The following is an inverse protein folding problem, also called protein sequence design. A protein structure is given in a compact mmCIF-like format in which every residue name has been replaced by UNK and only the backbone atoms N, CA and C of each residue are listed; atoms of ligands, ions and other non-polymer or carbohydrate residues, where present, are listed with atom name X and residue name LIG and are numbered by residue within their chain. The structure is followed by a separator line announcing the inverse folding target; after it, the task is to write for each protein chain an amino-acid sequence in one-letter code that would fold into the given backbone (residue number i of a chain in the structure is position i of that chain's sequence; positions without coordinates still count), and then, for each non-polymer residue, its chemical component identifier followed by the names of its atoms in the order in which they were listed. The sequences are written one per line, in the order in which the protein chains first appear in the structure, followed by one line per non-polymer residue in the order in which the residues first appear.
data_IF_444337969019
#
_entry.id   IF_444337969019
#
_cell.length_a   1.000
_cell.length_b   1.000
_cell.length_c   1.000
_cell.angle_alpha   90.00
_cell.angle_beta   90.00
_cell.angle_gamma   90.00
#
_symmetry.space_group_name_H-M   'P 1'
#
loop_
_entity.id
_entity.type
_entity.pdbx_description
1 polymer ?
#
# COMPACT_ATOMS: atom_id res chain seq x y z
N UNK A 1 14.23 7.58 -27.32
CA UNK A 1 14.36 6.15 -27.34
C UNK A 1 14.52 5.73 -25.96
N UNK A 2 13.33 5.24 -24.84
CA UNK A 2 13.46 4.39 -23.85
C UNK A 2 14.61 3.37 -23.30
N UNK A 3 15.70 3.36 -23.09
CA UNK A 3 16.14 2.05 -23.14
C UNK A 3 15.29 1.05 -22.26
N UNK A 4 15.38 -0.04 -22.74
CA UNK A 4 14.27 -0.87 -22.45
C UNK A 4 15.04 -1.93 -21.82
N UNK A 5 15.18 -1.76 -20.35
CA UNK A 5 15.29 -2.80 -19.54
C UNK A 5 16.33 -2.44 -18.30
N UNK A 6 17.18 -1.76 -18.26
CA UNK A 6 18.43 -0.95 -17.53
C UNK A 6 17.62 -0.30 -16.49
N UNK A 7 18.19 -0.24 -15.04
CA UNK A 7 18.01 0.62 -14.19
C UNK A 7 18.52 2.01 -14.19
N UNK A 8 17.64 3.28 -14.18
CA UNK A 8 17.87 4.78 -13.94
C UNK A 8 17.41 4.76 -13.09
N UNK A 9 18.89 5.84 -12.35
CA UNK A 9 18.67 6.38 -11.04
C UNK A 9 17.72 7.10 -10.49
N UNK A 10 17.06 7.57 -11.73
CA UNK A 10 15.42 8.77 -11.91
C UNK A 10 14.53 7.55 -11.62
N UNK A 11 14.81 6.61 -11.76
CA UNK A 11 13.55 5.61 -11.32
C UNK A 11 12.87 5.91 -9.76
N UNK A 12 14.03 5.80 -8.94
CA UNK A 12 13.35 5.67 -7.39
C UNK A 12 13.13 7.09 -7.07
N UNK A 13 13.28 8.47 -7.47
CA UNK A 13 11.95 9.28 -7.16
C UNK A 13 10.78 8.90 -8.22
N UNK A 14 11.37 8.89 -9.53
CA UNK A 14 10.40 9.07 -10.77
C UNK A 14 9.07 7.78 -10.41
N UNK A 15 9.16 7.09 -9.85
CA UNK A 15 8.05 5.55 -9.60
C UNK A 15 8.32 5.31 -8.24
N UNK A 16 9.17 6.06 -7.00
CA UNK A 16 8.85 5.76 -5.81
C UNK A 16 8.91 4.11 -5.69
N UNK A 17 10.43 4.13 -6.34
CA UNK A 17 11.10 2.88 -6.03
C UNK A 17 11.98 3.16 -4.99
N UNK A 18 12.56 1.58 -4.01
CA UNK A 18 13.80 1.65 -2.76
C UNK A 18 14.47 0.70 -3.56
N UNK A 19 16.20 1.34 -3.40
CA UNK A 19 16.55 -0.27 -4.22
C UNK A 19 16.96 -1.24 -2.70
N UNK A 20 16.83 -2.61 -3.07
CA UNK A 20 17.02 -3.42 -2.20
C UNK A 20 18.22 -4.31 -2.29
N UNK A 21 18.37 -4.46 -3.51
CA UNK A 21 19.73 -5.42 -4.25
C UNK A 21 20.43 -4.76 -4.98
N UNK A 22 21.96 -4.71 -4.53
CA UNK A 22 22.77 -4.47 -5.97
C UNK A 22 23.81 -4.83 -6.00
N UNK A 23 24.47 -5.16 -6.61
CA UNK A 23 25.55 -5.76 -7.15
C UNK A 23 26.42 -4.64 -8.20
N UNK A 24 27.60 -4.42 -7.20
CA UNK A 24 28.77 -3.30 -8.04
C UNK A 24 27.65 -2.12 -8.34
N UNK A 25 28.04 -1.72 -9.88
CA UNK A 25 26.48 -0.39 -10.31
C UNK A 25 25.23 -0.94 -11.24
N UNK A 26 24.83 -2.16 -10.76
CA UNK A 26 23.91 -3.09 -11.00
C UNK A 26 22.71 -2.93 -10.15
N UNK A 27 21.31 -2.47 -10.66
CA UNK A 27 20.64 -2.98 -9.66
C UNK A 27 20.05 -4.05 -9.49
N UNK A 28 19.60 -5.23 -8.74
CA UNK A 28 19.25 -6.02 -9.08
C UNK A 28 17.65 -6.41 -8.65
N UNK A 29 17.09 -5.78 -7.45
CA UNK A 29 16.12 -5.71 -7.20
C UNK A 29 15.52 -4.66 -6.23
N UNK A 30 14.35 -3.94 -6.78
CA UNK A 30 13.94 -2.41 -6.59
C UNK A 30 12.39 -3.12 -5.74
N UNK A 31 12.32 -2.02 -4.42
CA UNK A 31 10.95 -2.22 -4.37
C UNK A 31 9.92 -0.86 -3.91
N UNK A 32 8.52 -1.44 -4.08
CA UNK A 32 7.66 -0.48 -3.76
C UNK A 32 7.69 0.57 -2.85
N UNK A 33 7.89 1.75 -2.57
CA UNK A 33 7.72 2.48 -1.50
C UNK A 33 6.53 2.83 -1.42
N UNK A 34 5.35 2.45 -2.08
CA UNK A 34 4.37 2.76 -1.53
C UNK A 34 3.47 1.49 -0.50
N UNK A 35 4.35 0.30 -1.45
CA UNK A 35 3.75 -0.67 -0.46
C UNK A 35 4.35 -0.97 1.05
N UNK A 36 5.13 -0.27 1.21
CA UNK A 36 6.06 -0.43 2.18
C UNK A 36 5.78 0.39 3.21
N UNK A 37 5.41 1.78 2.84
CA UNK A 37 5.02 2.75 3.83
C UNK A 37 3.17 2.75 3.83
N UNK A 38 2.97 2.54 3.02
CA UNK A 38 1.32 2.69 3.00
C UNK A 38 0.03 1.43 2.65
N UNK A 39 0.96 -0.09 2.47
CA UNK A 39 0.30 -0.92 2.31
C UNK A 39 -0.79 -0.65 0.93
N UNK A 40 -1.66 -1.85 0.43
CA UNK A 40 -2.23 -1.47 -0.95
C UNK A 40 -3.31 -0.64 -0.41
N UNK A 41 -4.12 0.16 -1.32
CA UNK A 41 -5.40 0.79 -1.01
C UNK A 41 -6.37 -0.12 -1.90
N UNK A 42 -6.64 -0.48 -1.26
CA UNK A 42 -8.13 -1.73 -1.78
C UNK A 42 -9.44 -1.12 -1.86
N UNK A 43 -10.07 -0.61 -2.62
CA UNK A 43 -11.81 -0.25 -2.47
C UNK A 43 -12.42 -1.11 -2.07
N UNK A 44 -12.68 -1.06 -0.55
CA UNK A 44 -13.19 -2.66 0.23
C UNK A 44 -14.75 -3.04 -0.24
N UNK A 45 -15.01 -2.50 -1.40
CA UNK A 45 -16.87 -3.14 -1.65
C UNK A 45 -16.78 -4.46 -2.00
N UNK A 46 -17.23 -5.61 -0.81
CA UNK A 46 -17.88 -6.89 -1.04
C UNK A 46 -16.83 -7.70 -0.89
N UNK A 47 -15.34 -7.48 -0.38
CA UNK A 47 -14.53 -8.84 0.22
C UNK A 47 -14.53 -8.95 0.97
N UNK A 48 -14.89 -10.56 1.43
CA UNK A 48 -14.91 -11.32 2.19
C UNK A 48 -13.55 -11.78 3.09
N UNK A 49 -12.44 -11.55 2.50
CA UNK A 49 -10.98 -11.40 3.13
C UNK A 49 -10.19 -10.25 3.06
N UNK A 50 -9.33 -9.76 4.15
CA UNK A 50 -8.21 -9.11 4.56
C UNK A 50 -7.39 -8.82 2.84
N UNK A 51 -7.18 -7.57 2.60
CA UNK A 51 -6.23 -7.36 1.41
C UNK A 51 -5.15 -8.27 2.11
N UNK A 52 -4.48 -8.75 0.97
CA UNK A 52 -2.90 -9.86 1.33
C UNK A 52 -2.20 -8.08 0.93
N UNK A 53 -0.83 -7.48 2.10
CA UNK A 53 -0.66 -6.77 1.63
C UNK A 53 1.16 -6.66 1.55
N UNK A 54 1.22 -7.65 0.88
CA UNK A 54 2.65 -8.23 0.55
C UNK A 54 3.22 -6.77 -0.15
N UNK A 55 4.05 -6.61 -0.35
CA UNK A 55 5.27 -5.30 -1.07
C UNK A 55 5.74 -6.32 -2.39
N UNK A 56 5.54 -4.97 -3.73
CA UNK A 56 5.88 -5.43 -4.89
C UNK A 56 7.41 -5.34 -5.06
N UNK A 57 8.03 -5.92 -4.98
CA UNK A 57 9.19 -6.40 -5.57
C UNK A 57 9.43 -6.14 -7.08
N UNK A 58 10.48 -5.63 -8.06
CA UNK A 58 10.69 -5.74 -9.22
C UNK A 58 12.16 -6.46 -9.40
N UNK A 59 12.55 -7.25 -10.20
CA UNK A 59 13.67 -7.54 -10.48
C UNK A 59 14.14 -7.91 -12.12
N UNK A 60 15.23 -8.25 -12.25
CA UNK A 60 15.62 -8.43 -13.56
C UNK A 60 15.25 -7.57 -14.40
N UNK A 61 14.03 -6.96 -15.08
CA UNK A 61 13.79 -5.86 -15.77
C UNK A 61 12.83 -4.79 -15.63
N UNK A 62 13.40 -3.30 -15.41
CA UNK A 62 12.69 -2.06 -14.42
C UNK A 62 11.97 -1.71 -16.25
N UNK A 63 10.88 -2.11 -15.66
CA UNK A 63 9.78 -1.50 -17.03
C UNK A 63 8.75 -0.73 -16.18
N UNK A 64 8.84 0.64 -16.77
CA UNK A 64 8.19 1.68 -16.71
C UNK A 64 6.78 1.64 -16.65
N UNK A 65 6.07 0.87 -17.66
CA UNK A 65 3.98 0.68 -17.72
C UNK A 65 4.15 -0.29 -16.39
N UNK A 66 5.15 -1.07 -16.20
CA UNK A 66 4.63 -2.20 -15.13
C UNK A 66 4.60 -1.63 -13.78
N UNK A 67 5.81 -0.69 -13.52
CA UNK A 67 5.53 0.39 -12.32
C UNK A 67 4.69 1.10 -12.40
N UNK A 68 4.29 1.63 -13.36
CA UNK A 68 3.26 2.69 -13.43
C UNK A 68 1.90 2.49 -12.70
N UNK A 69 1.78 1.07 -14.23
CA UNK A 69 0.14 0.15 -13.48
C UNK A 69 0.13 0.13 -12.09
N UNK A 70 1.24 -0.59 -11.59
CA UNK A 70 0.79 -1.03 -10.45
C UNK A 70 0.95 0.12 -9.08
N UNK A 71 1.19 1.24 -9.59
CA UNK A 71 0.98 2.13 -8.75
C UNK A 71 -0.41 2.96 -8.46
N UNK A 72 -0.67 2.98 -10.17
CA UNK A 72 -2.14 3.76 -10.81
C UNK A 72 -3.35 2.70 -9.90
N UNK A 73 -2.69 1.30 -10.07
CA UNK A 73 -3.85 -0.01 -9.29
C UNK A 73 -3.88 -0.05 -8.17
N UNK A 74 -2.70 -0.06 -7.12
CA UNK A 74 -2.76 -0.72 -5.91
C UNK A 74 -2.85 0.89 -4.64
N UNK A 75 -2.26 1.84 -5.20
CA UNK A 75 -1.59 2.92 -4.66
C UNK A 75 -2.58 4.63 -5.53
N UNK A 76 -4.17 4.39 -5.98
CA UNK A 76 -4.13 5.47 -6.86
C UNK A 76 -4.03 6.97 -6.03
N UNK A 77 -4.68 6.67 -4.73
CA UNK A 77 -4.78 8.06 -3.58
C UNK A 77 -3.34 8.70 -3.51
N UNK A 78 -2.39 7.53 -2.90
CA UNK A 78 -1.13 8.09 -2.41
C UNK A 78 -0.41 8.14 -3.99
N UNK A 79 -0.56 7.52 -4.60
CA UNK A 79 0.54 7.97 -6.01
C UNK A 79 -0.19 9.45 -6.29
N UNK A 80 -1.53 9.59 -6.43
CA UNK A 80 -2.19 11.27 -7.07
C UNK A 80 -1.48 11.95 -6.24
N UNK A 81 -1.32 11.89 -5.14
CA UNK A 81 -0.74 13.12 -3.87
C UNK A 81 0.49 12.85 -4.21
N UNK A 82 1.51 12.16 -4.77
CA UNK A 82 3.22 12.36 -4.48
C UNK A 82 3.37 12.95 -6.25
N UNK A 83 2.32 12.18 -6.91
CA UNK A 83 2.60 13.44 -8.54
C UNK A 83 2.25 14.34 -8.45
N UNK A 84 1.70 15.35 -7.49
CA UNK A 84 1.94 16.39 -7.68
C UNK A 84 2.65 17.39 -6.76
N UNK A 85 3.65 16.62 -6.17
CA UNK A 85 5.06 17.15 -5.33
C UNK A 85 5.70 17.12 -5.88
N UNK A 86 6.78 18.80 -5.68
CA UNK A 86 8.23 18.92 -6.28
C UNK A 86 8.94 18.07 -6.10
N UNK A 87 10.23 17.99 -6.88
CA UNK A 87 11.08 16.68 -6.55
C UNK A 87 11.62 16.72 -5.17
N UNK A 88 11.76 18.01 -4.18
CA UNK A 88 12.57 18.22 -3.03
C UNK A 88 11.58 17.40 -2.13
N UNK A 89 10.05 17.73 -2.39
CA UNK A 89 9.09 17.67 -1.60
C UNK A 89 9.29 16.00 -1.67
N UNK A 90 9.03 14.70 -2.59
CA UNK A 90 9.34 13.89 -3.18
C UNK A 90 10.28 12.94 -2.61
N UNK A 91 11.32 13.45 -2.34
CA UNK A 91 11.99 12.60 -1.44
C UNK A 91 12.22 13.13 -0.05
N UNK A 92 11.56 13.94 0.81
CA UNK A 92 10.90 13.87 1.83
C UNK A 92 9.45 13.03 2.36
N UNK A 93 8.82 12.75 0.83
CA UNK A 93 7.52 12.26 1.25
C UNK A 93 7.46 10.97 2.39
N UNK A 94 8.35 10.24 2.35
CA UNK A 94 8.86 8.98 3.00
C UNK A 94 9.52 9.12 4.39
N UNK A 95 9.83 10.56 4.77
CA UNK A 95 11.39 10.20 5.75
C UNK A 95 10.60 10.33 7.19
N UNK A 96 9.07 10.60 7.32
CA UNK A 96 8.15 11.23 8.32
C UNK A 96 7.07 9.92 8.32
N UNK A 97 7.44 8.82 7.50
CA UNK A 97 5.84 8.24 7.60
C UNK A 97 6.53 6.67 8.35
N UNK A 98 6.02 6.23 9.65
CA UNK A 98 6.07 4.35 9.95
C UNK A 98 5.62 4.04 8.87
N UNK A 99 6.38 2.74 8.88
CA UNK A 99 6.19 1.39 7.33
C UNK A 99 4.92 1.22 7.53
N UNK A 100 4.11 0.55 6.95
CA UNK A 100 2.40 0.10 7.12
C UNK A 100 2.77 -1.29 7.72
N UNK A 101 3.79 -2.15 8.08
CA UNK A 101 4.16 -3.15 8.48
C UNK A 101 4.46 -3.05 10.15
N UNK A 102 4.55 -1.77 10.37
CA UNK A 102 4.97 -1.57 11.92
C UNK A 102 3.78 -0.66 12.38
N UNK A 103 2.53 -0.30 11.40
CA UNK A 103 1.19 -0.06 12.06
C UNK A 103 0.16 -1.40 12.63
N UNK A 104 -0.78 -0.88 13.73
CA UNK A 104 -1.39 -1.27 14.28
C UNK A 104 -2.36 -1.88 12.98
N UNK A 105 -2.52 -1.15 12.08
CA UNK A 105 -3.67 -1.75 10.80
C UNK A 105 -3.17 -2.44 10.24
N UNK A 106 -2.00 -3.24 10.37
CA UNK A 106 -1.77 -4.86 10.04
C UNK A 106 -2.57 -5.78 10.31
N UNK A 107 -3.10 -5.42 11.51
CA UNK A 107 -3.75 -6.53 12.84
C UNK A 107 -4.56 -6.09 12.88
N UNK A 108 -5.44 -5.09 12.63
CA UNK A 108 -6.64 -4.68 12.93
C UNK A 108 -7.74 -4.65 11.55
N UNK A 109 -8.12 -6.07 11.45
CA UNK A 109 -9.00 -6.00 10.24
C UNK A 109 -10.17 -4.96 10.90
N UNK A 110 -10.31 -3.84 10.53
CA UNK A 110 -11.93 -3.18 10.54
C UNK A 110 -12.87 -3.75 9.43
N UNK A 111 -12.98 -4.94 9.99
CA UNK A 111 -14.41 -4.67 9.55
C UNK A 111 -15.45 -4.25 10.75
N UNK A 112 -15.80 -3.00 10.94
CA UNK A 112 -16.79 -2.52 11.98
C UNK A 112 -17.97 -3.52 12.13
N UNK A 113 -17.73 -4.73 13.08
CA UNK A 113 -18.80 -4.88 13.44
C UNK A 113 -19.77 -4.08 13.90
N UNK A 114 -20.91 -3.70 13.41
CA UNK A 114 -21.73 -3.24 13.80
C UNK A 114 -22.32 -3.59 14.89
N UNK A 115 -22.21 -3.41 16.19
CA UNK A 115 -22.38 -4.01 17.89
C UNK A 115 -24.16 -3.56 17.22
N UNK A 116 -24.70 -4.42 17.38
CA UNK A 116 -26.15 -4.50 17.50
C UNK A 116 -26.26 -4.94 18.53
N UNK A 117 -26.46 -3.62 19.50
CA UNK A 117 -26.52 -3.97 21.01
C UNK A 117 -28.13 -4.21 20.49
N UNK A 118 -28.64 -5.43 20.40
CA UNK A 118 -29.69 -5.49 20.56
C UNK A 118 -30.15 -5.42 22.24
N UNK A 119 -30.99 -3.95 22.79
CA UNK A 119 -31.60 -4.09 23.65
C UNK A 119 -32.69 -5.00 24.14
N UNK A 120 -31.70 -6.08 24.88
CA UNK A 120 -32.92 -7.06 25.46
C UNK A 120 -34.13 -6.37 26.19
N UNK A 121 -35.38 -6.41 25.94
CA UNK A 121 -36.82 -5.69 26.45
C UNK A 121 -36.88 -7.02 27.56
N UNK A 122 -37.25 -6.34 28.80
CA UNK A 122 -37.30 -6.74 29.75
C UNK A 122 -38.36 -8.14 29.29
N UNK A 123 -37.51 -9.34 30.12
CA UNK A 123 -38.67 -10.38 29.99
C UNK A 123 -39.57 -10.55 31.08
N UNK A 124 -40.93 -10.70 30.60
CA UNK A 124 -41.94 -10.62 31.37
C UNK A 124 -42.21 -12.29 30.96
N UNK A 125 -41.66 -12.76 31.82
CA UNK A 125 -41.91 -14.12 32.74
C UNK A 125 -42.69 -13.75 33.74
N UNK A 126 -44.09 -13.85 33.61
CA UNK A 126 -45.04 -14.55 35.18
C UNK A 126 -46.52 -14.02 34.00
N UNK A 127 -47.70 -15.03 34.57
CA UNK A 127 -47.63 -16.30 35.27
C UNK A 127 -49.39 -17.01 34.84
N UNK A 128 -49.25 -17.80 34.14
CA UNK A 128 -50.49 -18.39 33.86
C UNK A 128 -51.40 -19.35 34.92
N UNK A 129 -52.40 -18.86 35.56
CA UNK A 129 -53.37 -19.40 36.33
C UNK A 129 -53.20 -19.25 37.85
#
# INVERSE_FOLDING_TARGET
MASRGTWQKAYSRKYALEVIRQEGLVIKEVRCKMCKYFGRQIETIGRKRGARTTDQFYSGKFRADTMTAHLAKQHATKWAEYQRLSPVEQDKFFDNVQPHANTMLRYMDMESDEINLKSVGPDRRRNHR
#
